data_IF_443124130585
#
_entry.id   IF_443124130585
#
_cell.length_a   1.000
_cell.length_b   1.000
_cell.length_c   1.000
_cell.angle_alpha   90.00
_cell.angle_beta   90.00
_cell.angle_gamma   90.00
#
_symmetry.space_group_name_H-M   'P 1'
#
loop_
_entity.id
_entity.type
_entity.pdbx_description
1 polymer ?
#
# COMPACT_ATOMS: atom_id res chain seq x y z
N UNK A 1 -5.18 -11.53 -0.87
CA UNK A 1 -3.71 -11.90 -1.57
C UNK A 1 -3.43 -13.10 -1.08
N UNK A 2 -4.00 -14.52 -0.83
CA UNK A 2 -3.73 -15.24 -0.55
C UNK A 2 -4.15 -16.55 -2.32
N UNK A 3 -4.85 -15.82 -3.32
CA UNK A 3 -5.21 -15.78 -4.34
C UNK A 3 -4.10 -15.86 -5.38
N UNK A 4 -3.44 -16.72 -6.02
CA UNK A 4 -2.21 -16.06 -6.67
C UNK A 4 -2.51 -15.26 -7.96
N UNK A 5 -3.67 -15.23 -8.71
CA UNK A 5 -3.75 -14.33 -9.78
C UNK A 5 -3.67 -13.18 -8.95
N UNK A 6 -4.13 -12.36 -7.57
CA UNK A 6 -4.03 -11.11 -7.32
C UNK A 6 -2.20 -10.81 -7.43
N UNK A 7 -1.23 -12.14 -7.44
CA UNK A 7 0.20 -11.68 -7.18
C UNK A 7 0.89 -11.39 -7.96
N UNK A 8 -0.04 -12.28 -9.20
CA UNK A 8 1.01 -12.85 -10.81
C UNK A 8 1.72 -11.34 -11.13
N UNK A 9 1.50 -10.33 -11.30
CA UNK A 9 2.11 -8.77 -11.84
C UNK A 9 3.10 -8.01 -10.99
N UNK A 10 2.92 -8.44 -9.14
CA UNK A 10 3.84 -8.24 -8.54
C UNK A 10 5.36 -8.85 -8.25
N UNK A 11 5.19 -10.57 -8.90
CA UNK A 11 6.22 -11.37 -8.71
C UNK A 11 6.78 -10.81 -9.85
N UNK A 12 7.16 -9.74 -10.93
CA UNK A 12 7.63 -9.65 -11.75
C UNK A 12 9.23 -8.96 -10.94
N UNK A 13 8.65 -8.56 -9.97
CA UNK A 13 9.62 -7.50 -9.04
C UNK A 13 10.55 -8.43 -8.28
N UNK A 14 10.31 -9.86 -7.89
CA UNK A 14 10.71 -10.96 -6.83
C UNK A 14 11.36 -11.92 -7.90
N UNK A 15 12.16 -11.74 -9.28
CA UNK A 15 12.39 -12.88 -10.00
C UNK A 15 11.62 -13.68 -9.93
N UNK A 16 10.25 -13.67 -10.38
CA UNK A 16 9.01 -13.97 -10.52
C UNK A 16 8.83 -15.71 -9.62
N UNK A 17 9.51 -15.55 -8.15
CA UNK A 17 9.31 -16.35 -7.02
C UNK A 17 7.88 -15.96 -6.63
N UNK A 18 7.06 -17.49 -5.96
CA UNK A 18 5.78 -17.24 -5.60
C UNK A 18 5.88 -16.23 -4.73
N UNK A 19 4.68 -15.51 -4.66
CA UNK A 19 4.35 -14.60 -3.75
C UNK A 19 2.87 -14.60 -3.39
N UNK A 20 3.01 -15.20 -1.65
CA UNK A 20 1.53 -15.28 -1.31
C UNK A 20 1.47 -14.51 0.01
N UNK A 21 0.16 -14.46 0.66
CA UNK A 21 -0.10 -14.02 1.69
C UNK A 21 -1.32 -14.15 2.50
N UNK A 22 -0.88 -14.20 4.05
CA UNK A 22 -2.20 -15.51 4.79
C UNK A 22 -2.52 -14.09 5.60
N UNK A 23 -3.81 -13.74 5.72
CA UNK A 23 -4.10 -13.21 6.75
C UNK A 23 -4.18 -13.62 7.85
N UNK A 24 -3.32 -13.41 9.00
CA UNK A 24 -3.76 -14.30 10.77
C UNK A 24 -4.75 -13.73 11.51
N UNK A 25 -5.10 -12.63 11.50
CA UNK A 25 -6.42 -12.19 12.18
C UNK A 25 -6.55 -11.13 12.61
N UNK A 26 -7.29 -10.53 12.90
CA UNK A 26 -7.41 -8.65 13.47
C UNK A 26 -8.44 -8.58 14.70
N UNK A 27 -7.81 -7.31 15.35
CA UNK A 27 -8.35 -6.97 16.61
C UNK A 27 -9.15 -5.21 16.43
N UNK A 28 -10.40 -5.08 17.09
CA UNK A 28 -10.66 -3.53 17.49
C UNK A 28 -9.28 -3.39 18.19
N UNK A 29 -9.18 -2.44 18.20
CA UNK A 29 -8.18 -1.51 19.56
C UNK A 29 -8.75 -0.72 20.18
N UNK A 30 -8.72 -0.77 21.61
CA UNK A 30 -9.97 -0.12 22.54
C UNK A 30 -9.07 1.67 22.67
N UNK A 31 -10.76 2.09 22.97
CA UNK A 31 -10.92 3.25 22.99
C UNK A 31 -11.78 4.41 22.26
N UNK A 32 -12.38 5.14 22.06
CA UNK A 32 -12.70 6.40 21.37
C UNK A 32 -12.33 6.23 19.69
N UNK A 33 -13.16 6.09 18.82
CA UNK A 33 -12.87 6.22 17.55
C UNK A 33 -12.12 8.08 17.06
N UNK A 34 -10.58 7.65 16.61
CA UNK A 34 -10.27 9.33 16.69
C UNK A 34 -10.45 9.76 15.60
N UNK A 35 -11.07 11.41 15.52
CA UNK A 35 -11.42 12.60 14.27
C UNK A 35 -10.42 12.28 13.45
N UNK A 36 -8.81 12.26 13.45
CA UNK A 36 -8.07 12.93 13.13
C UNK A 36 -6.67 11.69 13.30
N UNK A 37 -5.91 10.81 12.14
CA UNK A 37 -4.58 10.09 12.79
C UNK A 37 -3.86 10.86 11.85
N UNK A 38 -2.93 10.91 12.21
CA UNK A 38 -1.47 11.66 11.57
C UNK A 38 -0.43 9.95 11.24
N UNK A 39 0.49 10.34 10.03
CA UNK A 39 1.89 9.51 10.45
C UNK A 39 2.18 9.01 11.67
N UNK A 40 2.36 9.75 12.35
CA UNK A 40 3.29 10.06 13.52
C UNK A 40 2.38 9.34 14.84
N UNK A 41 1.15 8.79 14.54
CA UNK A 41 0.17 8.58 15.38
C UNK A 41 0.05 7.18 15.21
N UNK A 42 0.70 6.87 13.70
CA UNK A 42 -0.14 5.69 13.47
C UNK A 42 1.36 4.76 13.83
N UNK A 43 2.87 5.14 13.55
CA UNK A 43 3.86 4.95 13.89
C UNK A 43 4.04 4.56 15.44
N UNK A 44 3.72 5.79 16.11
CA UNK A 44 3.96 5.70 17.65
C UNK A 44 2.96 4.63 18.04
N UNK A 45 1.48 4.36 17.51
CA UNK A 45 0.93 3.14 17.70
C UNK A 45 1.45 1.76 17.31
N UNK A 46 2.24 1.50 16.34
CA UNK A 46 2.95 0.35 15.68
C UNK A 46 3.79 0.63 16.79
N UNK A 47 4.84 1.33 17.60
CA UNK A 47 5.67 0.93 18.21
C UNK A 47 5.33 0.78 19.60
N UNK A 48 4.16 1.02 20.02
CA UNK A 48 3.57 1.15 21.31
C UNK A 48 2.83 -0.56 21.66
N UNK A 49 2.33 -1.10 20.26
CA UNK A 49 2.04 -2.32 20.04
C UNK A 49 3.17 -3.29 20.12
N UNK A 50 3.86 -3.39 19.84
CA UNK A 50 5.43 -3.35 19.50
C UNK A 50 6.15 -3.85 21.10
N UNK A 51 6.56 -2.50 22.16
CA UNK A 51 6.68 -2.63 23.02
C UNK A 51 6.00 -2.76 24.34
N UNK A 52 4.89 -3.29 23.77
CA UNK A 52 3.97 -3.89 24.77
C UNK A 52 3.97 -5.30 24.64
N UNK A 53 4.53 -6.21 23.85
CA UNK A 53 4.32 -7.45 23.24
C UNK A 53 3.04 -8.44 22.66
N UNK A 54 2.60 -6.87 22.03
CA UNK A 54 1.47 -7.35 21.48
C UNK A 54 1.30 -7.98 19.96
N UNK A 55 2.51 -7.97 19.68
CA UNK A 55 3.07 -8.40 18.30
C UNK A 55 3.91 -9.45 18.07
N UNK A 56 4.18 -10.19 20.02
CA UNK A 56 4.86 -11.24 19.95
C UNK A 56 4.24 -12.38 19.15
N UNK A 57 4.74 -13.13 18.35
CA UNK A 57 4.29 -14.35 17.96
C UNK A 57 3.91 -14.30 16.52
N UNK A 58 4.26 -13.14 16.12
CA UNK A 58 4.39 -12.81 14.31
C UNK A 58 6.04 -12.55 14.01
N UNK A 59 6.54 -13.47 12.79
CA UNK A 59 7.20 -12.92 12.31
C UNK A 59 7.33 -11.45 11.57
N UNK A 60 7.92 -10.75 12.52
CA UNK A 60 7.79 -9.05 11.99
C UNK A 60 8.47 -9.15 10.73
N UNK A 61 9.35 -10.10 10.09
CA UNK A 61 10.28 -9.56 8.69
C UNK A 61 9.34 -9.97 7.80
N UNK A 62 8.42 -10.64 8.04
CA UNK A 62 7.10 -10.85 6.94
C UNK A 62 5.65 -10.83 7.20
N UNK A 63 5.71 -9.65 8.36
CA UNK A 63 4.25 -9.25 8.81
C UNK A 63 4.27 -7.93 8.74
N UNK A 64 3.10 -7.22 7.62
CA UNK A 64 2.53 -6.23 7.84
C UNK A 64 1.53 -5.80 8.75
N UNK A 65 1.45 -4.86 9.88
CA UNK A 65 0.56 -4.54 10.57
C UNK A 65 -0.47 -3.94 9.52
N UNK A 66 -1.48 -4.20 9.25
CA UNK A 66 -2.31 -3.08 9.17
C UNK A 66 -3.53 -2.31 9.75
N UNK A 67 -3.45 -1.20 9.95
CA UNK A 67 -4.53 0.02 10.50
C UNK A 67 -5.36 0.49 9.46
N UNK A 68 -6.63 -0.40 9.99
CA UNK A 68 -8.06 -0.26 8.85
C UNK A 68 -8.80 1.23 10.30
N UNK A 69 -8.69 2.55 9.60
CA UNK A 69 -9.13 3.47 10.32
C UNK A 69 -10.66 3.75 10.61
N UNK A 70 -11.78 3.75 11.63
CA UNK A 70 -12.92 4.03 11.80
C UNK A 70 -13.43 5.01 10.48
N UNK A 71 -14.30 4.79 10.30
CA UNK A 71 -15.56 6.04 9.41
C UNK A 71 -15.51 7.35 9.79
N UNK A 72 -15.20 7.46 9.25
CA UNK A 72 -15.18 9.80 9.26
C UNK A 72 -13.68 9.85 9.89
N UNK A 73 -12.86 8.72 10.12
CA UNK A 73 -11.71 9.42 10.71
C UNK A 73 -10.71 9.94 9.39
N UNK A 74 -10.48 11.27 9.51
CA UNK A 74 -9.25 12.10 8.67
C UNK A 74 -7.92 11.25 8.79
N UNK A 75 -7.29 10.50 7.67
CA UNK A 75 -5.50 10.93 7.57
C UNK A 75 -5.11 12.05 7.01
N UNK A 76 -3.95 11.76 7.18
CA UNK A 76 -3.06 13.11 6.97
C UNK A 76 -1.27 12.36 7.41
N UNK A 77 -0.60 12.69 6.05
CA UNK A 77 0.79 12.65 6.18
C UNK A 77 1.61 13.80 5.42
N UNK A 78 2.30 14.29 5.83
CA UNK A 78 3.16 15.59 5.65
C UNK A 78 2.10 16.94 5.39
N UNK A 79 1.62 16.95 4.09
CA UNK A 79 1.10 18.23 3.57
C UNK A 79 -0.43 17.21 2.86
N UNK A 80 -0.50 16.41 2.78
CA UNK A 80 -1.67 15.59 2.25
C UNK A 80 -2.88 14.95 3.31
N UNK A 81 -3.54 14.87 2.47
CA UNK A 81 -5.00 14.28 3.67
C UNK A 81 -6.00 13.52 2.83
N UNK A 82 -6.53 12.76 3.50
CA UNK A 82 -7.55 12.18 2.86
C UNK A 82 -8.78 12.76 2.34
N UNK A 83 -9.20 13.65 2.90
CA UNK A 83 -9.92 14.99 1.99
C UNK A 83 -9.76 15.26 0.69
N UNK A 84 -8.27 14.91 0.40
CA UNK A 84 -7.73 15.17 -1.07
C UNK A 84 -7.55 14.12 -1.64
N UNK A 85 -7.84 12.87 -1.36
CA UNK A 85 -7.80 11.46 -2.01
C UNK A 85 -6.80 10.65 -1.51
N UNK A 86 -6.19 11.36 -0.41
CA UNK A 86 -4.94 9.95 0.22
C UNK A 86 -5.79 8.99 0.51
N UNK A 87 -5.76 7.69 0.04
CA UNK A 87 -6.79 6.59 0.90
C UNK A 87 -5.67 5.74 1.62
N UNK A 88 -4.87 5.76 1.97
CA UNK A 88 -3.77 4.99 2.49
C UNK A 88 -2.21 5.25 2.57
N UNK A 89 -1.22 4.51 3.25
CA UNK A 89 -0.26 4.43 3.07
C UNK A 89 0.97 3.52 3.87
N UNK A 90 1.96 2.84 3.53
CA UNK A 90 2.35 1.63 4.15
C UNK A 90 3.73 2.65 4.81
N UNK A 91 4.68 1.85 5.69
CA UNK A 91 5.55 1.87 5.95
C UNK A 91 6.16 0.97 6.97
N UNK A 92 7.66 1.49 8.30
CA UNK A 92 8.00 0.90 9.07
C UNK A 92 8.25 1.74 9.95
N UNK A 93 8.43 1.09 11.24
CA UNK A 93 9.28 1.75 12.58
C UNK A 93 10.41 0.86 12.66
N UNK A 94 10.96 1.35 13.72
CA UNK A 94 12.53 1.32 14.32
C UNK A 94 12.58 1.34 15.76
N UNK A 95 12.25 -0.02 16.67
CA UNK A 95 12.67 0.21 17.80
C UNK A 95 13.61 -0.16 18.23
N UNK A 96 13.74 0.91 19.54
CA UNK A 96 15.45 0.74 19.97
C UNK A 96 16.19 -0.17 20.17
N UNK A 97 15.56 -2.01 19.74
CA UNK A 97 16.26 -3.29 19.81
C UNK A 97 17.03 -3.21 18.21
N UNK A 98 16.58 -2.07 17.72
CA UNK A 98 16.89 -2.47 16.00
C UNK A 98 16.01 -3.59 15.02
N UNK A 99 14.90 -3.91 15.96
CA UNK A 99 13.78 -4.49 15.19
C UNK A 99 13.27 -3.93 13.95
N UNK A 100 12.91 -4.25 12.86
CA UNK A 100 11.51 -3.72 12.25
C UNK A 100 10.26 -4.10 12.22
N UNK A 101 9.49 -3.33 12.32
CA UNK A 101 7.60 -3.45 11.99
C UNK A 101 7.16 -2.68 10.68
N UNK A 102 6.72 -3.15 9.66
CA UNK A 102 6.22 -3.01 8.87
C UNK A 102 4.52 -3.22 9.27
N UNK A 103 4.50 -1.77 8.48
CA UNK A 103 2.63 -1.58 8.92
C UNK A 103 1.89 -0.82 7.52
N UNK A 104 0.60 -1.06 7.33
CA UNK A 104 -0.10 -0.05 6.34
C UNK A 104 -1.16 0.35 6.82
N UNK A 105 -1.82 1.51 6.95
CA UNK A 105 -2.69 2.42 7.18
C UNK A 105 -3.77 2.58 6.16
N UNK A 106 -5.26 2.76 6.18
CA UNK A 106 -6.27 2.99 5.04
C UNK A 106 -7.21 3.48 5.91
N UNK A 107 -7.76 4.27 5.12
CA UNK A 107 -9.35 5.48 5.73
C UNK A 107 -10.51 4.39 5.23
N UNK A 108 -11.68 4.68 5.85
CA UNK A 108 -12.72 3.98 5.14
C UNK A 108 -13.00 4.35 3.98
N UNK A 109 -12.40 5.38 3.10
CA UNK A 109 -13.14 5.61 1.71
C UNK A 109 -13.86 5.63 1.60
N UNK A 110 -14.98 6.71 1.89
CA UNK A 110 -16.68 7.07 1.85
C UNK A 110 -16.53 8.31 1.56
N UNK A 111 -17.98 8.36 1.32
CA UNK A 111 -18.41 9.92 1.02
C UNK A 111 -19.32 10.25 2.33
N UNK A 112 -18.67 11.22 3.15
CA UNK A 112 -19.53 11.98 4.53
C UNK A 112 -20.54 12.15 4.27
N UNK A 113 -21.14 12.56 5.82
CA UNK A 113 -22.52 13.02 5.74
C UNK A 113 -22.49 14.37 5.30
N UNK A 114 -21.84 15.08 4.98
CA UNK A 114 -22.07 16.35 4.36
C UNK A 114 -21.45 16.65 2.62
N UNK A 115 -21.29 15.46 2.00
CA UNK A 115 -20.93 15.32 0.65
C UNK A 115 -19.23 15.04 0.59
N UNK A 116 -18.85 15.74 1.07
CA UNK A 116 -17.50 15.08 0.66
C UNK A 116 -16.46 14.24 0.95
N UNK A 117 -16.00 13.37 0.01
CA UNK A 117 -15.12 12.20 -0.13
C UNK A 117 -13.58 12.24 0.89
N UNK A 118 -13.83 10.92 1.72
CA UNK A 118 -12.70 11.03 2.92
C UNK A 118 -11.64 9.70 2.44
N UNK A 119 -10.95 9.97 1.62
CA UNK A 119 -10.28 8.91 0.74
C UNK A 119 -10.32 8.44 -0.96
N UNK A 120 -10.36 7.56 -1.19
CA UNK A 120 -10.53 7.13 -2.56
C UNK A 120 -11.78 6.22 -2.90
N UNK A 121 -12.92 7.06 -2.91
CA UNK A 121 -14.01 6.56 -3.55
C UNK A 121 -14.16 6.13 -4.98
N UNK A 122 -13.82 4.91 -5.28
CA UNK A 122 -13.88 4.14 -6.93
C UNK A 122 -15.24 3.09 -6.97
N UNK A 123 -15.63 3.29 -6.03
CA UNK A 123 -16.52 1.76 -5.42
C UNK A 123 -18.05 2.24 -4.38
N UNK A 124 -19.18 1.94 -4.95
CA UNK A 124 -20.24 2.59 -4.44
C UNK A 124 -20.61 1.95 -2.95
N UNK A 125 -19.97 1.05 -2.62
CA UNK A 125 -19.88 0.45 -1.49
C UNK A 125 -18.27 0.50 -0.65
N UNK A 126 -18.33 0.56 0.51
CA UNK A 126 -17.29 1.92 1.17
C UNK A 126 -16.67 0.65 1.58
N UNK A 127 -16.77 -0.65 1.75
CA UNK A 127 -16.08 -1.72 1.69
C UNK A 127 -15.10 -1.96 1.09
N UNK A 128 -15.44 -1.71 -0.95
CA UNK A 128 -14.93 -2.33 -1.56
C UNK A 128 -13.85 -1.29 -1.81
N UNK A 129 -14.22 -0.31 -1.48
CA UNK A 129 -12.65 0.97 -1.75
C UNK A 129 -11.42 0.69 -0.23
N UNK A 130 -12.11 -0.29 0.67
CA UNK A 130 -11.04 -0.33 1.75
C UNK A 130 -10.40 -1.75 1.01
N UNK A 131 -10.93 -2.61 0.65
CA UNK A 131 -10.56 -3.67 -0.04
C UNK A 131 -9.43 -3.47 -1.40
N UNK A 132 -9.69 -2.43 -1.93
CA UNK A 132 -9.04 -2.07 -2.47
C UNK A 132 -7.48 -1.40 -2.21
N UNK A 133 -7.61 -0.10 -1.09
CA UNK A 133 -6.81 0.89 -0.72
C UNK A 133 -5.50 -0.51 -0.25
N UNK A 134 -6.23 -1.38 0.81
CA UNK A 134 -5.24 -2.45 1.51
C UNK A 134 -4.78 -3.61 0.13
N UNK A 135 -5.01 -4.18 -1.38
CA UNK A 135 -4.38 -4.19 -2.11
C UNK A 135 -3.28 -3.41 -2.42
N UNK A 136 -3.71 -2.26 -3.21
CA UNK A 136 -2.44 -1.16 -3.33
C UNK A 136 -1.48 -1.02 -2.03
N UNK A 137 -1.66 -0.90 -1.14
CA UNK A 137 -0.92 -0.64 0.10
C UNK A 137 0.28 -2.02 0.36
N UNK A 138 -0.78 -3.00 0.28
CA UNK A 138 0.25 -4.27 0.48
C UNK A 138 1.08 -4.81 -0.80
N UNK A 139 0.61 -4.42 -1.91
CA UNK A 139 1.54 -4.57 -2.88
C UNK A 139 2.58 -3.72 -3.15
N UNK A 140 2.84 -2.46 -2.75
CA UNK A 140 4.02 -1.50 -2.28
C UNK A 140 4.92 -2.09 -1.20
N UNK A 141 4.61 -2.16 -0.40
CA UNK A 141 5.00 -2.91 0.86
C UNK A 141 6.18 -4.02 1.04
N UNK A 142 5.26 -4.56 -0.14
CA UNK A 142 6.44 -5.84 -0.39
C UNK A 142 7.33 -5.23 -1.68
N UNK A 143 7.71 -4.37 -2.68
CA UNK A 143 8.82 -3.63 -3.18
C UNK A 143 9.12 -2.43 -3.03
N UNK A 144 8.79 -1.53 -1.88
CA UNK A 144 9.41 -0.94 -1.55
C UNK A 144 9.18 -0.61 0.13
N UNK A 145 9.41 -1.87 0.99
CA UNK A 145 8.74 -2.15 2.57
C UNK A 145 9.57 -0.80 3.19
N UNK A 146 10.65 -0.35 2.49
CA UNK A 146 11.02 0.71 4.10
C UNK A 146 11.04 2.21 3.18
N UNK A 147 9.91 2.62 2.42
CA UNK A 147 9.86 4.06 1.04
C UNK A 147 10.04 5.09 2.32
N UNK A 148 9.28 5.36 3.67
CA UNK A 148 9.53 6.34 4.67
C UNK A 148 11.39 6.87 4.94
N UNK A 149 12.22 5.61 4.75
CA UNK A 149 13.73 5.46 5.28
C UNK A 149 13.71 6.28 3.93
N UNK A 150 13.78 6.28 2.77
CA UNK A 150 14.03 6.75 1.63
C UNK A 150 13.75 7.83 1.88
N UNK A 151 12.39 8.10 2.31
CA UNK A 151 12.17 9.92 1.91
C UNK A 151 13.29 10.30 3.15
N UNK A 152 13.26 9.62 4.39
CA UNK A 152 13.89 10.98 5.62
C UNK A 152 15.41 10.64 5.23
N UNK A 153 16.01 9.67 3.99
CA UNK A 153 17.30 9.73 4.12
C UNK A 153 17.93 10.96 2.78
N UNK A 154 16.68 11.64 2.29
CA UNK A 154 16.19 12.65 1.54
C UNK A 154 17.32 12.64 0.07
N UNK A 155 18.45 13.66 0.21
CA UNK A 155 19.54 13.22 -0.69
C UNK A 155 20.66 12.34 -0.65
N UNK A 156 20.19 11.95 0.38
CA UNK A 156 21.50 10.57 0.73
C UNK A 156 22.02 10.05 -0.69
N UNK A 157 23.23 9.82 -1.12
CA UNK A 157 22.99 8.62 -2.53
C UNK A 157 22.84 7.00 -2.02
N UNK A 158 22.50 6.61 -0.81
CA UNK A 158 22.14 5.23 -0.12
C UNK A 158 20.84 5.60 0.14
N UNK A 159 20.07 6.28 -0.31
CA UNK A 159 18.30 6.37 0.14
C UNK A 159 17.97 5.55 -0.69
N UNK A 160 18.56 4.54 -1.91
CA UNK A 160 17.95 3.95 -2.69
C UNK A 160 17.90 2.61 -2.03
N UNK A 161 18.79 2.14 -1.36
CA UNK A 161 18.99 0.56 -0.92
C UNK A 161 17.84 0.62 0.64
N UNK A 162 16.79 1.45 0.46
CA UNK A 162 15.46 1.42 1.12
C UNK A 162 14.71 0.96 0.16
N UNK A 163 14.36 1.79 -1.24
CA UNK A 163 13.49 1.63 -2.51
C UNK A 163 13.68 0.08 -2.67
N UNK A 164 13.11 -1.10 -3.01
CA UNK A 164 13.11 -2.29 -4.00
C UNK A 164 12.50 -1.66 -5.74
N UNK A 165 11.83 -1.45 -5.68
CA UNK A 165 11.28 -0.82 -6.66
C UNK A 165 10.78 0.62 -7.07
N UNK A 166 10.90 1.59 -8.02
CA UNK A 166 10.06 2.70 -8.10
C UNK A 166 10.01 2.72 -9.68
N UNK A 167 9.33 3.44 -10.45
CA UNK A 167 9.18 4.06 -11.72
C UNK A 167 10.07 5.01 -11.96
N UNK A 168 10.53 5.21 -13.39
CA UNK A 168 11.77 5.64 -13.21
C UNK A 168 11.54 7.14 -13.09
N UNK A 169 9.87 8.08 -12.87
CA UNK A 169 9.50 9.27 -12.22
C UNK A 169 9.87 9.43 -11.03
N UNK A 170 9.73 8.28 -9.85
CA UNK A 170 9.66 7.76 -8.85
C UNK A 170 8.62 7.57 -8.23
N UNK A 171 7.73 7.22 -8.84
CA UNK A 171 6.31 6.55 -8.51
C UNK A 171 6.60 4.97 -8.14
N UNK A 172 5.61 4.44 -7.15
CA UNK A 172 5.46 3.25 -6.31
C UNK A 172 4.83 2.41 -7.52
N UNK A 173 4.99 1.58 -7.30
CA UNK A 173 3.42 0.16 -8.57
C UNK A 173 1.61 0.30 -8.24
N UNK A 174 1.83 1.15 -6.88
CA UNK A 174 0.52 1.36 -6.84
C UNK A 174 0.26 2.74 -7.05
N UNK A 175 0.95 3.89 -7.13
CA UNK A 175 0.68 5.01 -7.12
C UNK A 175 0.96 5.41 -8.72
N UNK A 176 1.10 4.73 -9.77
CA UNK A 176 1.67 5.23 -11.08
C UNK A 176 0.33 4.93 -11.81
N UNK A 177 -0.53 3.78 -11.49
CA UNK A 177 -1.72 3.61 -12.20
C UNK A 177 -2.69 4.58 -11.78
N UNK A 178 -2.92 4.88 -10.75
CA UNK A 178 -4.13 5.80 -10.57
C UNK A 178 -3.63 7.28 -10.94
N UNK A 179 -2.07 7.85 -11.16
CA UNK A 179 -1.75 9.02 -11.61
C UNK A 179 -2.48 9.10 -13.07
N UNK A 180 -1.82 8.15 -13.74
CA UNK A 180 -1.98 7.69 -15.38
C UNK A 180 -3.36 7.78 -15.20
N UNK A 181 -4.47 7.54 -14.94
CA UNK A 181 -6.29 7.12 -14.53
C UNK A 181 -7.02 8.51 -14.32
N UNK A 182 -6.40 9.19 -13.55
CA UNK A 182 -6.95 10.68 -12.71
C UNK A 182 -7.94 11.31 -14.62
N UNK A 183 -8.97 11.86 -14.81
CA UNK A 183 -9.91 11.35 -13.23
C UNK A 183 -10.71 10.46 -12.86
N UNK A 184 -10.44 9.31 -14.10
CA UNK A 184 -11.70 8.00 -14.09
C UNK A 184 -10.62 6.68 -13.98
N UNK A 185 -10.95 6.76 -11.88
CA UNK A 185 -10.56 5.65 -11.43
C UNK A 185 -11.08 4.88 -12.04
N UNK A 186 -12.49 4.41 -12.55
CA UNK A 186 -13.05 2.77 -12.91
C UNK A 186 -11.79 2.83 -13.89
N UNK A 187 -11.08 2.79 -14.72
CA UNK A 187 -9.94 2.08 -15.62
C UNK A 187 -9.02 1.51 -14.70
N UNK A 188 -8.50 1.82 -13.54
CA UNK A 188 -7.84 0.86 -12.46
C UNK A 188 -8.31 0.35 -11.28
N UNK A 189 -9.35 1.07 -10.47
CA UNK A 189 -10.35 0.75 -9.90
C UNK A 189 -11.35 -0.91 -9.81
N UNK A 190 -10.94 -2.06 -10.00
CA UNK A 190 -11.99 -2.69 -10.76
C UNK A 190 -12.13 -4.22 -9.76
N UNK A 191 -13.27 -4.62 -9.72
CA UNK A 191 -13.64 -5.87 -9.78
C UNK A 191 -13.17 -7.28 -10.76
N UNK A 192 -12.34 -7.60 -9.66
CA UNK A 192 -11.61 -8.78 -10.73
C UNK A 192 -12.19 -10.34 -10.00
N UNK A 193 -11.95 -11.30 -10.77
CA UNK A 193 -12.75 -12.78 -10.36
C UNK A 193 -11.81 -13.47 -9.24
N UNK A 194 -11.94 -14.20 -8.45
CA UNK A 194 -11.27 -15.07 -7.82
C UNK A 194 -10.92 -16.46 -8.38
N UNK A 195 -9.82 -17.11 -8.00
CA UNK A 195 -9.71 -18.59 -8.68
C UNK A 195 -10.00 -19.48 -8.30
N UNK A 196 -10.51 -19.60 -7.12
CA UNK A 196 -11.14 -20.47 -6.88
C UNK A 196 -13.43 -20.46 -7.06
N UNK A 197 -13.23 -19.48 -7.92
CA UNK A 197 -14.72 -19.05 -8.75
C UNK A 197 -15.58 -18.80 -7.40
N UNK A 198 -15.18 -18.51 -6.10
CA UNK A 198 -15.88 -18.13 -4.86
C UNK A 198 -16.97 -16.62 -5.36
N UNK A 199 -16.22 -15.69 -6.20
CA UNK A 199 -16.71 -14.45 -6.59
C UNK A 199 -15.75 -13.32 -7.41
N UNK A 200 -15.75 -12.23 -6.95
CA UNK A 200 -15.35 -11.21 -7.57
C UNK A 200 -14.62 -10.48 -6.49
N UNK A 201 -13.28 -9.59 -6.11
CA UNK A 201 -12.71 -8.94 -5.58
C UNK A 201 -12.67 -7.78 -6.01
N UNK A 202 -12.73 -6.51 -5.19
CA UNK A 202 -11.99 -5.38 -5.49
C UNK A 202 -10.67 -5.02 -5.53
N UNK A 203 -9.76 -4.06 -6.67
CA UNK A 203 -8.32 -4.02 -6.55
C UNK A 203 -8.21 -2.84 -7.41
N UNK A 204 -7.16 -2.56 -7.05
CA UNK A 204 -6.61 -1.57 -7.71
C UNK A 204 -5.19 -2.16 -8.50
N UNK A 205 -5.03 -1.88 -9.80
CA UNK A 205 -4.46 -2.62 -10.85
C UNK A 205 -3.10 -1.50 -10.71
N UNK A 206 -2.05 -2.71 -10.91
CA UNK A 206 -0.40 -2.56 -10.57
C UNK A 206 0.09 -1.64 -11.74
N UNK A 207 1.37 -1.08 -11.42
CA UNK A 207 2.36 -0.92 -12.65
C UNK A 207 2.60 -2.33 -12.71
N UNK A 208 3.17 -2.63 -14.50
CA UNK A 208 3.45 -3.44 -14.76
C UNK A 208 4.49 -3.46 -16.08
N UNK A 209 5.92 -4.31 -15.86
CA UNK A 209 7.16 -3.77 -16.46
C UNK A 209 6.73 -4.42 -18.01
N UNK A 210 6.00 -5.34 -18.00
CA UNK A 210 6.23 -6.35 -19.15
C UNK A 210 5.00 -5.33 -19.86
N UNK A 211 3.55 -4.69 -19.71
CA UNK A 211 3.14 -3.94 -20.43
C UNK A 211 3.28 -2.39 -20.38
N UNK A 212 4.22 -2.14 -19.42
CA UNK A 212 4.61 -0.62 -19.33
C UNK A 212 3.41 0.34 -18.92
N UNK A 213 2.50 -0.13 -18.39
CA UNK A 213 1.72 0.54 -17.35
C UNK A 213 0.75 -0.06 -16.40
N UNK A 214 -0.66 0.24 -15.97
CA UNK A 214 -1.36 -0.38 -15.57
C UNK A 214 -2.06 -1.45 -15.75
N UNK A 215 -2.03 -2.55 -15.07
CA UNK A 215 -2.19 -4.61 -15.29
C UNK A 215 -3.02 -4.88 -14.30
N UNK A 216 -4.13 -5.55 -14.46
CA UNK A 216 -5.20 -6.06 -13.32
C UNK A 216 -4.08 -7.19 -12.85
N UNK A 217 -5.01 -8.44 -12.15
CA UNK A 217 -4.25 -9.66 -11.62
C UNK A 217 -4.32 -10.26 -12.94
N UNK A 218 -3.64 -11.11 -13.18
CA UNK A 218 -3.38 -12.20 -14.44
C UNK A 218 -3.58 -13.67 -14.28
N UNK A 219 -3.33 -14.44 -15.04
CA UNK A 219 -3.65 -15.90 -14.64
C UNK A 219 -2.22 -16.65 -14.70
N UNK A 220 -1.36 -15.83 -15.10
CA UNK A 220 0.02 -16.51 -14.89
C UNK A 220 1.22 -15.38 -14.93
N UNK A 221 1.90 -15.18 -14.35
CA UNK A 221 2.89 -14.33 -14.07
C UNK A 221 3.71 -14.30 -15.71
N UNK A 222 3.78 -13.60 -16.17
CA UNK A 222 5.01 -12.62 -17.06
C UNK A 222 5.69 -13.96 -16.87
N UNK A 223 6.47 -14.18 -18.36
CA UNK A 223 7.87 -14.52 -18.50
C UNK A 223 9.07 -13.71 -17.91
N UNK A 224 9.97 -14.44 -17.27
CA UNK A 224 10.83 -13.70 -16.64
C UNK A 224 11.39 -12.53 -17.73
N UNK A 225 11.03 -11.74 -17.72
CA UNK A 225 12.14 -10.80 -18.55
C UNK A 225 13.31 -10.62 -17.28
N UNK A 226 14.53 -10.33 -18.09
CA UNK A 226 15.93 -9.68 -17.31
C UNK A 226 14.77 -8.74 -16.63
N UNK A 227 15.19 -8.95 -15.06
CA UNK A 227 14.96 -7.90 -14.06
C UNK A 227 15.72 -6.52 -14.65
N UNK A 228 15.51 -5.49 -14.77
CA UNK A 228 16.15 -4.67 -15.65
C UNK A 228 16.28 -3.60 -14.39
N UNK A 229 17.57 -4.07 -13.55
CA UNK A 229 18.08 -3.44 -12.03
C UNK A 229 18.32 -1.73 -12.60
N UNK A 230 16.77 -1.64 -13.24
CA UNK A 230 16.98 -0.06 -13.34
C UNK A 230 17.31 1.13 -11.98
N UNK A 231 18.80 1.28 -11.63
CA UNK A 231 19.00 2.05 -10.51
C UNK A 231 17.98 3.50 -10.76
N UNK A 232 17.38 3.24 -9.79
CA UNK A 232 16.55 5.22 -9.86
C UNK A 232 17.19 6.48 -9.65
N UNK A 233 17.00 6.70 -10.97
CA UNK A 233 17.60 8.12 -10.90
C UNK A 233 16.18 9.01 -10.76
N UNK A 234 16.38 9.44 -9.36
CA UNK A 234 15.54 10.55 -9.27
C UNK A 234 15.47 11.76 -10.33
N UNK A 235 14.57 12.39 -10.51
CA UNK A 235 14.94 13.54 -11.06
C UNK A 235 13.62 14.18 -9.95
N UNK A 236 14.35 15.56 -9.71
CA UNK A 236 14.37 15.98 -9.20
C UNK A 236 12.13 16.61 -8.62
N UNK A 237 11.87 15.51 -7.79
CA UNK A 237 10.25 16.59 -7.70
C UNK A 237 10.04 17.93 -8.32
N UNK A 238 9.10 18.26 -9.56
CA UNK A 238 8.70 19.29 -9.42
C UNK A 238 7.55 19.37 -8.37
N UNK A 239 7.86 20.82 -7.55
CA UNK A 239 7.33 21.64 -7.16
C UNK A 239 6.00 21.59 -8.02
N UNK A 240 4.77 20.93 -7.01
CA UNK A 240 3.71 21.97 -6.93
C UNK A 240 3.05 22.31 -6.08
#
# INVERSE_FOLDING_TARGET
MSDAHLNNVIMQYFANQSITSSFTSSRVLPGAPPATVSQTDVEVLAGQLYARGQLSGFDLGATVFDFMLPRGTILTIDSSSSLQGLGGFHGSVHPPDGTTVYYAVGVFSEVLRDGRTNGIVAFDAPWKNVVATFYHELSEARTDPDVEDAIRAGNDPSADRFLGWVSPQGEECGDFPIFESEPDLSLVMQEVPLTDGSGTVPVQFQYSDAVHGPEGPIPAPHAAGRSQNRSPKRRPKHRR
#
